data_IF_744436955471
#
_entry.id   IF_744436955471
#
_cell.length_a   1.000
_cell.length_b   1.000
_cell.length_c   1.000
_cell.angle_alpha   90.00
_cell.angle_beta   90.00
_cell.angle_gamma   90.00
#
_symmetry.space_group_name_H-M   'P 1'
#
loop_
_entity.id
_entity.type
_entity.pdbx_description
1 polymer ?
#
# COMPACT_ATOMS: atom_id res chain seq x y z
N UNK A 1 -9.98 -8.07 13.10
CA UNK A 1 -10.01 -8.56 11.36
C UNK A 1 -11.05 -6.98 10.84
N UNK A 2 -10.57 -6.42 10.38
CA UNK A 2 -11.03 -5.62 9.65
C UNK A 2 -11.67 -6.33 8.10
N UNK A 3 -12.77 -6.73 8.09
CA UNK A 3 -12.92 -7.10 6.76
C UNK A 3 -12.99 -6.31 5.72
N UNK A 4 -12.89 -6.50 4.36
CA UNK A 4 -13.20 -5.75 2.83
C UNK A 4 -14.20 -5.09 2.98
N UNK A 5 -14.48 -4.01 3.02
CA UNK A 5 -16.12 -3.32 2.76
C UNK A 5 -16.50 -3.72 1.48
N UNK A 6 -17.30 -4.58 1.42
CA UNK A 6 -17.87 -5.51 0.09
C UNK A 6 -18.72 -4.49 -0.54
N UNK A 7 -19.44 -3.75 0.20
CA UNK A 7 -20.52 -3.06 -0.45
C UNK A 7 -20.05 -1.72 -1.40
N UNK A 8 -19.02 -1.36 -0.85
CA UNK A 8 -17.93 -0.39 -1.17
C UNK A 8 -17.25 -0.62 -2.61
N UNK A 9 -16.87 -1.82 -2.42
CA UNK A 9 -15.93 -2.68 -3.59
C UNK A 9 -17.19 -2.97 -4.94
N UNK A 10 -18.19 -3.34 -4.54
CA UNK A 10 -19.78 -3.99 -5.63
C UNK A 10 -19.93 -2.39 -5.99
N UNK A 11 -20.41 -1.26 -5.49
CA UNK A 11 -20.75 0.08 -5.51
C UNK A 11 -19.92 0.22 -6.63
N UNK A 12 -18.05 0.02 -6.41
CA UNK A 12 -16.88 0.59 -7.49
C UNK A 12 -17.25 0.28 -8.45
N UNK A 13 -17.45 -1.48 -8.46
CA UNK A 13 -17.21 -2.06 -9.51
C UNK A 13 -18.40 -2.07 -10.46
N UNK A 14 -20.15 -2.07 -10.11
CA UNK A 14 -20.84 -1.57 -10.91
C UNK A 14 -20.94 -0.29 -11.65
N UNK A 15 -19.98 1.27 -11.33
CA UNK A 15 -20.20 2.17 -11.60
C UNK A 15 -18.98 1.90 -12.86
N UNK A 16 -17.68 1.00 -12.76
CA UNK A 16 -17.48 0.94 -13.73
C UNK A 16 -17.93 0.17 -15.30
N UNK A 17 -18.80 -0.76 -15.19
CA UNK A 17 -19.85 -1.27 -15.79
C UNK A 17 -20.55 -0.10 -16.55
N UNK A 18 -21.43 0.95 -15.81
CA UNK A 18 -22.29 2.02 -16.40
C UNK A 18 -21.04 2.62 -17.04
N UNK A 19 -19.35 2.72 -16.74
CA UNK A 19 -19.03 3.87 -17.84
C UNK A 19 -18.89 3.26 -18.72
N UNK A 20 -18.02 1.04 -18.55
CA UNK A 20 -18.18 0.83 -20.26
C UNK A 20 -19.34 0.83 -21.11
N UNK A 21 -20.13 0.89 -20.37
CA UNK A 21 -21.87 0.87 -21.24
C UNK A 21 -21.68 1.92 -21.66
N UNK A 22 -21.63 2.55 -21.42
CA UNK A 22 -21.45 4.59 -21.82
C UNK A 22 -20.59 4.52 -22.82
N UNK A 23 -19.14 3.93 -22.41
CA UNK A 23 -18.51 3.57 -23.66
C UNK A 23 -18.84 2.92 -25.46
N UNK A 24 -19.87 2.24 -24.75
CA UNK A 24 -20.24 1.79 -26.08
C UNK A 24 -20.65 -0.12 -25.83
N UNK A 25 -19.94 -0.59 -24.75
CA UNK A 25 -20.23 -1.70 -24.35
C UNK A 25 -21.87 -2.26 -24.71
N UNK A 26 -21.88 -3.65 -25.52
CA UNK A 26 -22.38 -4.38 -26.31
C UNK A 26 -23.52 -4.73 -25.02
N UNK A 27 -25.02 -5.14 -25.05
CA UNK A 27 -25.36 -5.74 -23.92
C UNK A 27 -24.93 -6.91 -23.70
N UNK A 28 -24.67 -7.87 -24.31
CA UNK A 28 -23.78 -9.63 -24.30
C UNK A 28 -22.33 -8.83 -23.35
N UNK A 29 -21.45 -7.84 -23.80
CA UNK A 29 -20.43 -7.71 -23.12
C UNK A 29 -21.00 -7.46 -21.33
N UNK A 30 -21.94 -6.18 -21.08
CA UNK A 30 -22.28 -5.55 -19.95
C UNK A 30 -22.63 -6.65 -19.21
N UNK A 31 -23.86 -7.57 -19.59
CA UNK A 31 -23.92 -9.18 -19.07
C UNK A 31 -22.66 -9.92 -18.35
N UNK A 32 -22.01 -9.88 -19.30
CA UNK A 32 -20.44 -10.77 -19.25
C UNK A 32 -19.72 -10.52 -18.37
N UNK A 33 -19.25 -9.23 -17.98
CA UNK A 33 -18.79 -7.52 -17.36
C UNK A 33 -19.02 -8.16 -16.03
N UNK A 34 -20.61 -7.40 -15.47
CA UNK A 34 -21.01 -7.51 -14.60
C UNK A 34 -20.93 -9.50 -13.59
N UNK A 35 -21.39 -10.17 -14.62
CA UNK A 35 -21.02 -11.65 -14.10
C UNK A 35 -19.73 -11.99 -13.50
N UNK A 36 -18.59 -11.91 -14.63
CA UNK A 36 -17.07 -11.93 -13.90
C UNK A 36 -16.84 -11.04 -12.69
N UNK A 37 -16.95 -9.42 -12.57
CA UNK A 37 -16.46 -8.65 -11.54
C UNK A 37 -17.51 -9.10 -10.36
N UNK A 38 -18.64 -9.65 -10.47
CA UNK A 38 -19.19 -10.06 -9.05
C UNK A 38 -18.85 -11.35 -8.78
N UNK A 39 -18.82 -12.17 -9.82
CA UNK A 39 -17.71 -13.71 -9.06
C UNK A 39 -16.14 -13.42 -8.72
N UNK A 40 -15.85 -12.15 -9.35
CA UNK A 40 -14.54 -12.05 -8.64
C UNK A 40 -14.72 -10.58 -7.93
N UNK A 41 -15.47 -10.50 -7.27
CA UNK A 41 -15.71 -9.51 -6.10
C UNK A 41 -14.78 -9.48 -4.99
N UNK A 42 -14.62 -10.66 -4.69
CA UNK A 42 -13.25 -10.75 -3.29
C UNK A 42 -11.69 -10.27 -3.73
N UNK A 43 -11.53 -10.21 -4.96
CA UNK A 43 -10.39 -10.14 -5.58
C UNK A 43 -9.68 -8.81 -5.52
N UNK A 44 -10.94 -7.54 -5.50
CA UNK A 44 -10.77 -6.63 -5.56
C UNK A 44 -10.62 -5.82 -4.08
N UNK A 45 -9.97 -4.77 -4.12
CA UNK A 45 -10.22 -3.53 -2.41
C UNK A 45 -9.87 -2.31 -3.54
N UNK A 46 -10.90 -1.45 -2.64
CA UNK A 46 -10.69 -0.40 -2.43
C UNK A 46 -9.79 0.49 -1.76
N UNK A 47 -9.48 -0.14 -0.57
CA UNK A 47 -8.04 0.16 0.66
C UNK A 47 -7.56 -1.16 1.28
N UNK A 48 -6.45 -0.56 1.58
CA UNK A 48 -5.71 -1.96 2.43
C UNK A 48 -6.56 -2.60 3.05
N UNK A 49 -6.69 -4.02 2.66
CA UNK A 49 -7.02 -5.08 3.34
C UNK A 49 -6.46 -5.86 4.04
N UNK A 50 -6.87 -6.53 5.40
CA UNK A 50 -6.29 -7.91 6.40
C UNK A 50 -6.35 -9.06 5.42
N UNK A 51 -5.74 -9.09 4.45
CA UNK A 51 -5.82 -10.30 3.60
C UNK A 51 -4.87 -11.37 3.94
N UNK A 52 -5.11 -12.69 4.58
CA UNK A 52 -4.31 -13.21 4.65
C UNK A 52 -2.57 -13.60 3.14
N UNK A 53 -1.68 -13.54 4.00
CA UNK A 53 -0.69 -13.82 2.98
C UNK A 53 -0.18 -14.76 2.42
N UNK A 54 0.07 -14.27 0.98
CA UNK A 54 -0.17 -15.32 0.22
C UNK A 54 0.72 -16.64 0.66
N UNK A 55 0.13 -18.28 0.19
CA UNK A 55 0.71 -19.30 0.72
C UNK A 55 2.44 -19.62 0.12
N UNK A 56 2.98 -18.92 -0.02
CA UNK A 56 4.31 -19.04 -0.55
C UNK A 56 5.41 -18.83 0.87
N UNK A 57 6.77 -19.21 0.47
CA UNK A 57 7.95 -19.17 1.73
C UNK A 57 8.28 -17.66 1.98
N UNK A 58 7.82 -17.10 3.00
CA UNK A 58 8.60 -15.48 2.96
C UNK A 58 9.99 -15.43 2.86
N UNK A 59 9.98 -13.70 2.10
CA UNK A 59 10.74 -13.43 1.42
C UNK A 59 11.88 -13.44 2.56
N UNK A 60 13.00 -13.66 2.55
CA UNK A 60 14.17 -13.75 3.93
C UNK A 60 15.31 -12.77 3.04
N UNK A 61 15.22 -11.71 4.02
CA UNK A 61 16.99 -10.92 3.07
C UNK A 61 18.27 -11.45 4.15
N UNK A 62 18.93 -11.10 3.23
CA UNK A 62 20.54 -12.22 3.36
C UNK A 62 21.20 -10.66 3.69
N UNK A 63 22.01 -10.47 4.88
CA UNK A 63 22.99 -9.59 4.69
C UNK A 63 24.57 -10.44 4.54
N UNK A 64 25.24 -9.11 4.22
CA UNK A 64 26.71 -9.58 3.65
C UNK A 64 27.56 -9.62 4.65
N UNK A 65 27.87 -10.55 4.92
CA UNK A 65 29.26 -11.30 5.53
C UNK A 65 29.59 -9.48 6.14
N UNK A 66 29.77 -9.79 7.49
CA UNK A 66 30.15 -8.80 8.43
C UNK A 66 29.60 -7.71 8.74
N UNK A 67 27.72 -7.47 8.12
CA UNK A 67 27.64 -6.44 7.82
C UNK A 67 27.21 -6.11 9.64
N UNK A 68 27.09 -4.76 9.16
CA UNK A 68 27.24 -3.56 10.88
C UNK A 68 25.47 -3.00 10.69
N UNK A 69 24.62 -3.04 11.79
CA UNK A 69 23.22 -2.42 11.28
C UNK A 69 23.43 -0.74 11.03
N UNK A 70 22.86 -0.03 10.27
CA UNK A 70 22.92 1.68 10.38
C UNK A 70 21.23 1.66 11.16
N UNK A 71 21.34 2.65 11.56
CA UNK A 71 20.36 3.66 11.83
C UNK A 71 20.18 5.24 11.65
N UNK A 72 19.11 5.79 10.96
CA UNK A 72 19.04 6.45 10.23
C UNK A 72 18.71 7.93 11.39
N UNK A 73 19.08 9.09 11.41
CA UNK A 73 19.03 9.69 12.22
C UNK A 73 17.52 10.29 12.32
N UNK A 74 16.90 10.71 13.30
CA UNK A 74 15.41 11.30 13.55
C UNK A 74 15.65 12.83 12.58
N UNK A 75 14.25 12.85 11.53
CA UNK A 75 14.02 13.45 10.74
C UNK A 75 13.30 14.84 11.61
N UNK A 76 13.09 16.32 11.29
CA UNK A 76 12.46 17.06 11.47
C UNK A 76 11.40 17.09 10.05
N UNK A 77 9.74 16.57 10.36
CA UNK A 77 8.83 16.95 9.12
C UNK A 77 7.73 18.10 9.57
N UNK A 78 7.17 18.71 8.61
CA UNK A 78 6.16 19.71 9.32
C UNK A 78 5.09 19.10 9.72
N UNK A 79 4.25 19.95 10.35
CA UNK A 79 3.16 19.63 10.80
C UNK A 79 2.06 18.31 10.31
N UNK A 80 1.48 19.01 9.07
CA UNK A 80 0.84 18.38 8.46
C UNK A 80 1.53 16.90 7.81
N UNK A 81 3.03 16.85 7.50
CA UNK A 81 3.48 16.06 6.92
C UNK A 81 3.51 14.77 8.08
N UNK A 82 3.99 14.81 9.55
CA UNK A 82 4.13 14.39 10.66
C UNK A 82 2.52 13.62 10.85
N UNK A 83 1.52 14.64 10.83
CA UNK A 83 0.08 14.09 10.69
C UNK A 83 -0.28 13.18 9.98
N UNK A 84 0.44 13.26 8.11
CA UNK A 84 -0.16 12.04 7.44
C UNK A 84 1.13 11.09 7.79
N UNK A 85 1.85 11.15 8.45
CA UNK A 85 3.01 10.06 8.61
C UNK A 85 1.92 8.94 9.71
N UNK A 86 1.70 9.69 10.24
CA UNK A 86 0.80 9.27 12.09
C UNK A 86 -0.07 8.65 11.85
N UNK A 87 -1.31 9.11 10.94
CA UNK A 87 -2.02 8.57 10.05
C UNK A 87 -1.84 7.69 9.00
N UNK A 88 -0.93 7.29 8.46
CA UNK A 88 -0.70 6.64 7.27
C UNK A 88 0.36 5.01 8.15
N UNK A 89 0.71 5.34 8.80
CA UNK A 89 1.44 4.46 9.93
C UNK A 89 0.25 3.72 10.90
N UNK A 90 -0.08 4.34 11.76
CA UNK A 90 -1.04 3.47 11.89
C UNK A 90 -2.30 2.79 11.13
N UNK A 91 -2.90 3.01 9.56
CA UNK A 91 -3.55 2.25 9.11
C UNK A 91 -2.90 0.89 8.45
N UNK A 92 -1.59 1.42 8.33
CA UNK A 92 -0.88 0.36 8.16
C UNK A 92 -0.60 -0.90 9.55
N UNK A 93 -0.64 -0.80 10.61
CA UNK A 93 -0.79 -1.12 11.56
C UNK A 93 -2.14 -1.84 11.92
N UNK A 94 -3.00 -0.77 11.48
CA UNK A 94 -4.45 -1.79 11.97
C UNK A 94 -4.47 -2.84 10.97
N UNK A 95 -4.14 -2.40 9.99
CA UNK A 95 -4.36 -3.74 8.90
C UNK A 95 -3.01 -4.79 8.71
N UNK A 96 -2.13 -5.02 10.03
CA UNK A 96 -1.26 -5.81 9.88
C UNK A 96 0.00 -5.96 8.71
N UNK A 97 -0.27 -4.75 8.28
CA UNK A 97 1.46 -4.68 7.18
C UNK A 97 2.50 -3.90 7.65
N UNK A 98 2.66 -3.95 9.33
CA UNK A 98 3.50 -3.40 9.69
C UNK A 98 3.37 -3.62 11.65
N UNK A 99 4.63 -3.82 11.88
CA UNK A 99 4.43 -4.20 13.63
C UNK A 99 5.73 -3.34 14.28
N UNK A 100 5.20 -3.04 15.51
CA UNK A 100 6.43 -2.16 16.40
C UNK A 100 7.25 -3.38 17.12
N UNK A 101 9.21 -2.50 16.52
CA UNK A 101 10.14 -3.30 16.73
C UNK A 101 10.98 -2.34 17.75
N UNK A 102 10.55 -2.28 18.99
CA UNK A 102 11.29 -0.82 19.69
C UNK A 102 12.87 -1.83 20.02
N UNK A 103 12.96 -2.83 19.33
CA UNK A 103 14.88 -3.37 19.65
C UNK A 103 15.52 -3.19 18.39
N UNK A 104 14.60 -3.02 17.13
CA UNK A 104 15.08 -2.79 15.88
C UNK A 104 16.88 -1.99 16.23
N UNK A 105 18.00 -2.45 15.78
CA UNK A 105 19.29 -1.82 15.76
C UNK A 105 19.37 -0.92 14.56
N UNK A 106 18.29 -1.68 12.99
CA UNK A 106 18.38 -1.08 11.70
C UNK A 106 17.43 0.03 12.06
N UNK A 107 17.64 1.34 11.05
CA UNK A 107 16.14 1.69 10.84
C UNK A 107 16.86 2.93 9.64
N UNK A 108 16.11 2.97 8.58
CA UNK A 108 16.18 3.57 7.41
C UNK A 108 14.65 4.91 7.64
N UNK A 109 14.98 5.99 6.86
CA UNK A 109 14.36 7.19 6.92
C UNK A 109 13.06 7.19 5.89
N UNK A 110 11.95 8.12 6.66
CA UNK A 110 10.61 7.73 5.81
C UNK A 110 10.85 9.18 5.36
N UNK A 111 10.68 8.93 4.00
CA UNK A 111 10.60 10.32 2.87
C UNK A 111 9.11 10.73 2.01
N UNK A 112 8.81 11.71 2.41
CA UNK A 112 7.60 12.13 1.58
C UNK A 112 7.36 12.69 0.35
N UNK A 113 6.84 11.74 -0.52
CA UNK A 113 6.92 12.26 -1.98
C UNK A 113 5.73 12.84 -2.14
N UNK A 114 5.53 14.14 -3.17
CA UNK A 114 4.34 14.80 -3.24
C UNK A 114 3.48 14.06 -4.57
N UNK A 115 2.21 14.12 -4.43
CA UNK A 115 1.80 13.12 -6.01
C UNK A 115 1.43 14.32 -6.70
N UNK A 116 0.95 14.68 -7.83
CA UNK A 116 0.45 15.43 -8.90
C UNK A 116 -1.15 15.36 -8.60
N UNK A 117 -1.48 14.70 -8.07
CA UNK A 117 -2.82 15.08 -7.36
C UNK A 117 -3.08 16.58 -7.16
N UNK A 118 -2.02 16.65 -5.79
CA UNK A 118 -1.80 17.62 -4.84
C UNK A 118 -1.65 18.89 -5.65
N UNK A 119 -1.57 19.18 -7.06
CA UNK A 119 -1.51 20.53 -7.50
C UNK A 119 -2.63 20.75 -7.88
N UNK A 120 -4.14 20.21 -7.73
CA UNK A 120 -5.42 20.23 -7.86
C UNK A 120 -6.01 20.05 -6.94
N UNK A 121 -5.68 19.40 -5.91
CA UNK A 121 -6.11 19.22 -4.40
C UNK A 121 -5.95 19.26 -3.32
N UNK A 122 -5.14 20.43 -2.98
CA UNK A 122 -4.11 20.63 -1.55
C UNK A 122 -4.05 20.01 -0.60
N UNK A 123 -5.44 19.17 -0.30
CA UNK A 123 -6.04 18.22 0.76
C UNK A 123 -5.48 16.50 0.96
N UNK A 124 -4.95 16.38 -0.64
CA UNK A 124 -4.64 15.12 -1.18
C UNK A 124 -3.40 14.54 -0.46
N UNK A 125 -3.28 13.40 -0.28
CA UNK A 125 -2.10 13.20 0.72
C UNK A 125 -0.98 13.18 -0.10
N UNK A 126 -0.13 13.14 0.00
CA UNK A 126 1.73 12.64 -0.10
C UNK A 126 1.49 10.82 0.02
N UNK A 127 3.07 10.57 -0.63
CA UNK A 127 3.21 8.91 -0.56
C UNK A 127 4.19 9.18 0.69
N UNK A 128 4.56 7.71 1.42
CA UNK A 128 5.71 7.69 2.28
C UNK A 128 6.47 6.78 1.53
N UNK A 129 7.60 6.95 1.22
CA UNK A 129 8.34 6.04 0.56
C UNK A 129 9.88 5.82 2.01
N UNK A 130 11.06 4.68 1.49
CA UNK A 130 11.45 4.24 2.53
C UNK A 130 13.05 4.62 2.41
N UNK A 131 14.06 5.02 2.45
CA UNK A 131 15.38 5.54 2.13
C UNK A 131 16.37 4.02 2.45
N UNK A 132 16.13 2.68 1.43
CA UNK A 132 16.40 2.08 2.08
C UNK A 132 18.18 1.82 1.43
N UNK A 133 18.54 2.85 0.79
CA UNK A 133 19.72 2.90 0.30
C UNK A 133 21.00 2.34 1.03
N UNK A 134 21.47 2.75 2.67
CA UNK A 134 22.15 2.05 3.73
C UNK A 134 22.19 0.58 3.64
N UNK A 135 20.77 -0.05 3.76
CA UNK A 135 20.54 -1.02 3.90
C UNK A 135 20.71 -2.24 2.89
N UNK A 136 20.39 -1.53 1.77
CA UNK A 136 20.26 -2.37 0.49
C UNK A 136 22.18 -2.68 0.20
N UNK A 137 22.64 -1.40 0.55
CA UNK A 137 24.22 -2.03 0.74
C UNK A 137 24.62 -2.92 1.61
N UNK A 138 24.15 -2.94 2.67
CA UNK A 138 24.34 -4.50 3.23
C UNK A 138 24.11 -5.26 2.71
N UNK A 139 23.08 -5.76 2.34
CA UNK A 139 22.84 -6.89 1.90
C UNK A 139 22.60 -8.04 0.89
N UNK A 140 22.34 -8.84 0.65
CA UNK A 140 23.04 -9.33 -0.73
C UNK A 140 21.80 -9.02 -1.87
N UNK A 141 22.53 -9.16 -2.95
CA UNK A 141 21.11 -9.08 -4.06
C UNK A 141 20.38 -10.80 -3.81
N UNK A 142 19.04 -10.48 -4.28
CA UNK A 142 18.14 -11.20 -4.59
C UNK A 142 18.31 -11.92 -5.10
N UNK A 143 18.39 -13.69 -5.30
CA UNK A 143 18.63 -14.34 -6.39
C UNK A 143 17.56 -14.30 -7.70
#
# INVERSE_FOLDING_TARGET
MHPTNLTEVIQYLEKKVEIATEMGLTLDGQARLTTILHVRVDSFRVDFGNDPPVRVTPMQVHLKAGAKPVRAQTRRYSPTDREFLDRHTRALLDHGLMYMNHRSRWASEPRIVRKKEQDSDPTADPRMTIDTRNVNEKTEQMP
#
